data_IF_484814931208
#
_entry.id   IF_484814931208
#
_cell.length_a   1.000
_cell.length_b   1.000
_cell.length_c   1.000
_cell.angle_alpha   90.00
_cell.angle_beta   90.00
_cell.angle_gamma   90.00
#
_symmetry.space_group_name_H-M   'P 1'
#
loop_
_entity.id
_entity.type
_entity.pdbx_description
1 polymer ?
#
# COMPACT_ATOMS: atom_id res chain seq x y z
N UNK A 1 39.98 -13.79 20.99
CA UNK A 1 38.43 -13.67 20.80
C UNK A 1 37.81 -12.58 20.54
N UNK A 2 37.93 -12.47 18.98
CA UNK A 2 37.60 -10.97 17.88
C UNK A 2 36.93 -10.93 16.83
N UNK A 3 36.31 -12.33 16.63
CA UNK A 3 35.59 -12.42 15.48
C UNK A 3 34.15 -12.83 15.16
N UNK A 4 33.42 -12.07 17.08
CA UNK A 4 32.13 -12.22 16.48
C UNK A 4 31.36 -11.14 16.37
N UNK A 5 32.40 -10.09 16.73
CA UNK A 5 31.71 -8.67 16.83
C UNK A 5 32.11 -7.70 15.53
N UNK A 6 33.13 -8.15 14.32
CA UNK A 6 33.11 -7.65 12.94
C UNK A 6 32.09 -8.83 11.78
N UNK A 7 31.64 -10.04 12.81
CA UNK A 7 30.66 -10.97 11.79
C UNK A 7 29.25 -10.08 12.11
N UNK A 8 29.01 -9.83 12.85
CA UNK A 8 27.98 -8.64 13.21
C UNK A 8 27.34 -7.59 12.53
N UNK A 9 28.55 -6.71 12.59
CA UNK A 9 28.60 -5.06 11.71
C UNK A 9 28.45 -5.48 10.29
N UNK A 10 29.23 -6.27 9.40
CA UNK A 10 29.48 -6.66 8.32
C UNK A 10 28.00 -7.80 7.71
N UNK A 11 27.27 -8.31 8.58
CA UNK A 11 26.07 -8.87 8.30
C UNK A 11 24.97 -7.95 8.62
N UNK A 12 25.18 -7.12 9.16
CA UNK A 12 24.06 -5.27 9.07
C UNK A 12 24.44 -4.52 7.97
N UNK A 13 25.97 -4.43 7.25
CA UNK A 13 25.84 -3.43 6.64
C UNK A 13 25.68 -4.18 4.74
N UNK A 14 25.95 -5.61 4.83
CA UNK A 14 25.39 -6.57 4.13
C UNK A 14 23.40 -6.18 3.97
N UNK A 15 23.14 -6.78 5.27
CA UNK A 15 21.59 -6.71 4.86
C UNK A 15 21.37 -5.12 4.53
N UNK A 16 22.03 -4.01 4.63
CA UNK A 16 21.51 -2.92 4.11
C UNK A 16 21.91 -2.94 2.68
N UNK A 17 22.68 -3.18 2.01
CA UNK A 17 23.38 -3.41 0.74
C UNK A 17 22.47 -4.20 -0.08
N UNK A 18 21.97 -5.34 0.66
CA UNK A 18 20.99 -5.77 -0.45
C UNK A 18 19.55 -5.17 -0.44
N UNK A 19 19.43 -4.33 0.69
CA UNK A 19 17.94 -3.49 0.21
C UNK A 19 18.23 -2.11 -0.81
N UNK A 20 19.35 -1.93 -1.21
CA UNK A 20 19.31 -1.10 -2.51
C UNK A 20 18.84 -1.78 -3.83
N UNK A 21 18.22 -2.87 -3.91
CA UNK A 21 17.57 -3.29 -4.66
C UNK A 21 15.68 -3.65 -4.19
N UNK A 22 15.41 -2.20 -3.75
CA UNK A 22 14.24 -1.96 -2.81
C UNK A 22 13.19 -2.73 -3.34
N UNK A 23 12.68 -3.98 -2.77
CA UNK A 23 11.38 -4.65 -3.27
C UNK A 23 10.42 -3.47 -3.55
N UNK A 24 9.60 -3.83 -4.73
CA UNK A 24 8.91 -3.18 -5.44
C UNK A 24 7.91 -2.97 -3.96
N UNK A 25 6.93 -1.88 -3.66
CA UNK A 25 6.25 -1.59 -3.23
C UNK A 25 4.80 -1.96 -3.57
N UNK A 26 4.58 -2.95 -2.41
CA UNK A 26 3.40 -3.64 -3.32
C UNK A 26 2.19 -2.84 -2.28
N UNK A 27 0.89 -2.78 -3.11
CA UNK A 27 -0.12 -1.79 -3.05
C UNK A 27 -0.98 -2.75 -3.19
N UNK A 28 -2.16 -3.16 -2.26
CA UNK A 28 -3.31 -3.74 -1.84
C UNK A 28 -4.75 -2.64 -2.09
N UNK A 29 -5.62 -3.04 -3.00
CA UNK A 29 -6.95 -2.59 -2.98
C UNK A 29 -8.18 -3.58 -2.96
N UNK A 30 -8.77 -2.83 -1.51
CA UNK A 30 -10.86 -3.70 -1.29
C UNK A 30 -11.40 -2.82 -1.63
N UNK A 31 -12.09 -3.41 -3.16
CA UNK A 31 -13.25 -2.22 -3.44
C UNK A 31 -14.41 -3.10 -2.82
N UNK A 32 -14.81 -2.46 -1.88
CA UNK A 32 -16.37 -2.58 -0.82
C UNK A 32 -17.27 -1.91 -1.96
N UNK A 33 -18.71 -2.44 -1.11
CA UNK A 33 -20.21 -2.05 -1.69
C UNK A 33 -20.54 0.04 -1.34
N UNK A 34 -19.62 0.39 -0.17
CA UNK A 34 -19.41 1.63 0.57
C UNK A 34 -18.31 2.59 0.14
N UNK A 35 -17.73 1.47 0.21
CA UNK A 35 -16.05 2.75 0.18
C UNK A 35 -14.83 1.57 -0.30
N UNK A 36 -14.11 2.01 -0.80
CA UNK A 36 -12.58 1.51 -1.50
C UNK A 36 -11.15 2.34 -0.32
N UNK A 37 -10.87 1.22 -0.45
CA UNK A 37 -9.48 1.55 0.49
C UNK A 37 -8.00 0.67 -0.41
N UNK A 38 -7.49 1.44 0.04
CA UNK A 38 -5.64 1.77 -0.68
C UNK A 38 -4.89 1.31 0.30
N UNK A 39 -4.06 0.48 -0.03
CA UNK A 39 -3.04 0.32 1.18
C UNK A 39 -1.64 0.15 0.47
N UNK A 40 -0.91 0.72 1.19
CA UNK A 40 0.90 0.34 0.17
C UNK A 40 1.52 -0.29 1.80
N UNK A 41 1.89 -1.28 1.40
CA UNK A 41 2.81 -2.44 2.77
C UNK A 41 4.01 -2.21 2.18
N UNK A 42 5.45 -2.42 3.10
CA UNK A 42 6.62 -2.33 3.41
C UNK A 42 7.23 -3.55 3.77
N UNK A 43 7.79 -4.35 3.58
CA UNK A 43 8.56 -5.72 4.33
C UNK A 43 9.69 -4.56 5.42
N UNK A 44 9.74 -5.41 6.68
CA UNK A 44 10.47 -4.73 7.51
C UNK A 44 11.16 -6.02 8.40
N UNK A 45 12.30 -5.87 7.93
CA UNK A 45 12.89 -7.32 8.60
C UNK A 45 13.05 -8.75 8.12
N UNK A 46 12.81 -10.25 8.11
CA UNK A 46 12.42 -10.82 7.67
C UNK A 46 10.68 -11.10 7.45
N UNK A 47 10.55 -10.96 8.46
CA UNK A 47 8.81 -11.40 8.49
C UNK A 47 7.55 -10.07 8.50
N UNK A 48 8.74 -8.97 9.24
CA UNK A 48 7.84 -8.00 9.05
C UNK A 48 6.88 -7.43 8.13
N UNK A 49 5.44 -6.51 8.33
CA UNK A 49 5.23 -5.69 7.37
C UNK A 49 4.67 -4.71 7.93
N UNK A 50 4.59 -3.72 7.53
CA UNK A 50 4.41 -2.79 7.87
C UNK A 50 3.27 -1.95 6.57
N UNK A 51 2.52 -1.10 7.63
CA UNK A 51 1.94 0.31 6.33
C UNK A 51 2.66 0.88 6.33
N UNK A 52 2.72 1.21 4.75
CA UNK A 52 3.45 2.59 4.85
C UNK A 52 2.58 3.63 4.14
N UNK A 53 1.57 3.55 3.36
CA UNK A 53 0.32 4.26 3.30
C UNK A 53 -0.99 3.88 3.47
N UNK A 54 -2.03 5.12 3.06
CA UNK A 54 -3.22 4.37 3.81
C UNK A 54 -4.04 5.29 3.32
N UNK A 55 -5.07 5.12 2.36
CA UNK A 55 -6.48 6.07 2.32
C UNK A 55 -7.71 5.38 1.77
N UNK A 56 -9.15 6.01 1.92
CA UNK A 56 -10.08 5.24 2.23
C UNK A 56 -11.30 6.45 1.22
N UNK A 57 -11.85 5.95 0.23
CA UNK A 57 -12.78 6.84 -0.35
C UNK A 57 -14.22 6.15 -0.24
N UNK A 58 -15.52 6.89 -0.65
CA UNK A 58 -16.67 6.24 -0.23
C UNK A 58 -16.99 6.10 -1.44
N UNK A 59 -17.82 5.05 -2.06
CA UNK A 59 -18.33 4.96 -3.63
C UNK A 59 -19.65 6.14 -3.54
N UNK A 60 -19.94 6.07 -2.49
CA UNK A 60 -21.42 7.34 -2.96
C UNK A 60 -21.38 8.27 -1.64
N UNK A 61 -20.45 8.93 -1.69
CA UNK A 61 -19.83 10.27 -0.91
C UNK A 61 -21.09 11.37 -0.41
N UNK A 62 -22.58 11.06 -1.54
CA UNK A 62 -23.96 11.46 -1.17
C UNK A 62 -24.80 10.61 -0.66
N UNK A 63 -24.30 9.55 -0.31
CA UNK A 63 -25.58 8.66 0.17
C UNK A 63 -26.58 8.03 -0.38
N UNK A 64 -26.86 8.28 -1.68
CA UNK A 64 -27.61 7.52 -2.76
C UNK A 64 -27.17 6.17 -3.47
N UNK A 65 -26.90 5.20 -2.94
CA UNK A 65 -26.55 3.77 -3.42
C UNK A 65 -27.98 3.55 -4.81
N UNK A 66 -28.96 3.62 -4.24
CA UNK A 66 -30.11 3.37 -4.38
C UNK A 66 -30.36 3.78 -6.22
N UNK A 67 -30.08 5.30 -6.95
CA UNK A 67 -30.42 4.87 -7.57
C UNK A 67 -29.14 4.70 -9.18
N UNK A 68 -27.44 4.75 -8.42
CA UNK A 68 -26.18 4.02 -9.08
C UNK A 68 -26.41 3.01 -10.09
N UNK A 69 -27.34 2.64 -10.43
CA UNK A 69 -27.50 1.03 -11.07
C UNK A 69 -26.53 0.78 -12.16
N UNK A 70 -26.57 1.80 -13.09
CA UNK A 70 -25.93 1.85 -14.59
C UNK A 70 -24.41 2.70 -14.11
N UNK A 71 -24.39 3.46 -13.22
CA UNK A 71 -23.31 4.61 -12.68
C UNK A 71 -22.26 4.17 -11.73
N UNK A 72 -22.65 2.70 -11.10
CA UNK A 72 -22.04 2.26 -9.96
C UNK A 72 -20.42 1.79 -10.55
N UNK A 73 -19.88 1.66 -11.86
CA UNK A 73 -18.84 1.16 -12.22
C UNK A 73 -18.06 2.77 -12.35
N UNK A 74 -18.20 3.43 -12.30
CA UNK A 74 -17.80 4.94 -12.64
C UNK A 74 -17.53 5.41 -11.41
N UNK A 75 -18.47 5.25 -10.16
CA UNK A 75 -18.58 5.43 -9.20
C UNK A 75 -17.40 5.02 -8.21
N UNK A 76 -17.20 3.87 -8.47
CA UNK A 76 -15.88 2.65 -8.22
C UNK A 76 -15.03 3.56 -8.47
N UNK A 77 -14.87 3.64 -9.94
CA UNK A 77 -13.72 4.07 -10.60
C UNK A 77 -12.90 5.45 -10.04
N UNK A 78 -14.25 6.26 -9.40
CA UNK A 78 -13.89 7.56 -8.57
C UNK A 78 -13.34 7.37 -7.32
N UNK A 79 -13.87 6.60 -7.10
CA UNK A 79 -13.01 6.21 -5.43
C UNK A 79 -12.13 5.63 -5.31
N UNK A 80 -11.42 4.80 -6.18
CA UNK A 80 -10.30 4.07 -6.72
C UNK A 80 -9.25 5.47 -7.09
N UNK A 81 -9.80 6.13 -7.74
CA UNK A 81 -8.63 7.09 -7.86
C UNK A 81 -8.32 8.34 -6.59
N UNK A 82 -9.51 8.26 -5.46
CA UNK A 82 -9.63 9.51 -4.80
C UNK A 82 -8.69 8.59 -3.89
N UNK A 83 -8.99 6.95 -3.28
CA UNK A 83 -8.43 6.12 -3.03
C UNK A 83 -6.76 6.76 -2.36
N UNK A 84 -6.48 5.71 -3.74
CA UNK A 84 -4.96 6.06 -3.70
C UNK A 84 -4.71 7.58 -4.22
N UNK A 85 -5.04 8.59 -4.10
CA UNK A 85 -4.53 10.17 -4.30
C UNK A 85 -4.76 10.63 -2.61
N UNK A 86 -5.91 10.50 -1.87
CA UNK A 86 -5.53 10.03 -0.62
C UNK A 86 -4.38 9.80 0.32
N UNK A 87 -3.96 8.36 -0.14
CA UNK A 87 -3.09 7.64 0.41
C UNK A 87 -1.44 8.18 -0.27
N UNK A 88 -1.56 9.24 -1.52
CA UNK A 88 -0.39 9.49 -2.15
C UNK A 88 0.43 8.45 -3.19
N UNK A 89 -0.51 7.80 -3.18
CA UNK A 89 0.04 6.31 -4.00
C UNK A 89 0.19 6.22 -5.12
N UNK A 90 1.29 6.65 -5.99
CA UNK A 90 1.70 7.08 -7.39
C UNK A 90 1.70 5.70 -8.34
N UNK A 91 1.92 5.15 -7.75
CA UNK A 91 2.56 3.50 -8.62
C UNK A 91 1.13 2.95 -9.05
N UNK A 92 1.49 2.41 -10.24
CA UNK A 92 0.55 2.29 -11.58
C UNK A 92 0.43 0.41 -11.26
N UNK A 93 1.07 -0.29 -10.33
CA UNK A 93 0.81 -1.71 -10.26
C UNK A 93 0.02 -1.82 -8.49
N UNK A 94 -1.05 -2.48 -9.19
CA UNK A 94 -1.50 -2.85 -8.04
C UNK A 94 -2.30 -4.28 -7.92
#
# INVERSE_FOLDING_TARGET
MLGDEQAFSISKEAGDIIMLFGTKPVVGLDVGSSCVKAVQLRRVGKTGIQMDRFGVAEVFPSGDKTSAGAETHDLKVKAIKAALSQAGITTKQV
#
